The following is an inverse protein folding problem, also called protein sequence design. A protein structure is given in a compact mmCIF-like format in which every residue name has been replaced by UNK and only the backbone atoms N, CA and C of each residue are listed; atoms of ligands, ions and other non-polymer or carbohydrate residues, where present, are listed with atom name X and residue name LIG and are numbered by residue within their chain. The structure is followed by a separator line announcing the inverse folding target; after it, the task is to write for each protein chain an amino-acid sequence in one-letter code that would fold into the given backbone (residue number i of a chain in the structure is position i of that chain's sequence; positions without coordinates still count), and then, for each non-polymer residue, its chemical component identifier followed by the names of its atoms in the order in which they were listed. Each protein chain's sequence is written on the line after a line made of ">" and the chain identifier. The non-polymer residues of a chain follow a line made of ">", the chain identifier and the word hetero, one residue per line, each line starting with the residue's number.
data_IF_969803967506
#
_entry.id   IF_969803967506
#
_cell.length_a   1.000
_cell.length_b   1.000
_cell.length_c   1.000
_cell.angle_alpha   90.00
_cell.angle_beta   90.00
_cell.angle_gamma   90.00
#
_symmetry.space_group_name_H-M   'P 1'
#
loop_
_entity.id
_entity.type
_entity.pdbx_description
1 polymer ?
#
# COMPACT_ATOMS: atom_id res chain seq x y z
N UNK A 1 19.46 -23.32 64.12
CA UNK A 1 20.06 -23.09 62.57
C UNK A 1 21.40 -22.50 62.31
N UNK A 2 21.47 -22.88 60.74
CA UNK A 2 23.16 -22.87 60.68
C UNK A 2 23.71 -20.99 60.34
N UNK A 3 24.40 -20.35 61.09
CA UNK A 3 25.30 -19.28 60.91
C UNK A 3 25.37 -18.35 59.21
N UNK A 4 25.24 -19.47 58.52
CA UNK A 4 25.25 -18.92 57.03
C UNK A 4 23.88 -18.61 56.73
N UNK A 5 22.65 -18.60 57.12
CA UNK A 5 21.27 -18.48 56.64
C UNK A 5 21.35 -16.61 57.36
N UNK A 6 21.46 -16.40 58.43
CA UNK A 6 21.43 -15.21 59.10
C UNK A 6 22.51 -14.15 58.15
N UNK A 7 23.90 -14.63 57.48
CA UNK A 7 24.58 -13.21 56.81
C UNK A 7 23.53 -13.56 55.44
N UNK A 8 22.87 -14.41 54.83
CA UNK A 8 22.24 -14.12 53.08
C UNK A 8 21.55 -13.12 53.99
N UNK A 9 20.34 -13.49 55.28
CA UNK A 9 19.54 -12.44 54.83
C UNK A 9 19.73 -10.72 55.92
N UNK A 10 21.11 -10.76 56.30
CA UNK A 10 21.23 -9.64 56.81
C UNK A 10 21.85 -9.10 55.62
N UNK A 11 22.64 -9.43 54.69
CA UNK A 11 23.12 -9.19 53.01
C UNK A 11 22.13 -8.78 52.59
N UNK A 12 20.68 -9.39 52.30
CA UNK A 12 19.47 -9.18 51.30
C UNK A 12 19.01 -8.11 51.90
N UNK A 13 18.89 -7.51 53.49
CA UNK A 13 18.60 -6.21 53.76
C UNK A 13 19.22 -5.71 54.21
N UNK A 14 20.05 -5.75 53.89
CA UNK A 14 21.08 -4.37 53.68
C UNK A 14 21.37 -4.00 51.75
N UNK A 15 21.39 -5.02 51.13
CA UNK A 15 20.69 -4.56 49.77
C UNK A 15 19.20 -3.74 49.08
N UNK A 16 18.65 -4.71 49.99
CA UNK A 16 17.30 -3.81 49.87
C UNK A 16 17.04 -2.37 50.74
N UNK A 17 17.67 -1.74 51.51
CA UNK A 17 17.48 -0.87 51.84
C UNK A 17 18.34 0.48 51.21
N UNK A 18 19.70 -0.58 50.56
CA UNK A 18 20.44 0.61 49.63
C UNK A 18 19.93 1.00 48.45
N UNK A 19 18.92 0.17 47.78
CA UNK A 19 18.15 0.46 46.71
C UNK A 19 16.84 1.21 47.19
N UNK A 20 15.98 0.78 48.76
CA UNK A 20 15.40 2.14 48.97
C UNK A 20 15.53 3.05 49.28
N UNK A 21 16.68 3.59 49.74
CA UNK A 21 17.26 4.83 49.78
C UNK A 21 18.09 5.93 48.91
N UNK A 22 18.13 5.19 47.48
CA UNK A 22 17.96 5.72 46.19
C UNK A 22 17.12 6.62 45.49
N UNK A 23 15.91 6.41 46.26
CA UNK A 23 14.60 7.11 45.55
C UNK A 23 14.29 7.84 46.73
N UNK A 24 15.19 8.83 46.60
CA UNK A 24 14.54 10.20 47.15
C UNK A 24 13.67 10.83 46.18
N UNK A 25 12.65 11.49 46.84
CA UNK A 25 11.61 12.10 45.61
C UNK A 25 12.47 12.66 44.85
N UNK A 26 11.85 12.46 43.81
CA UNK A 26 12.44 13.48 42.50
C UNK A 26 11.26 14.61 42.76
N UNK A 27 12.08 15.37 43.26
CA UNK A 27 11.97 16.58 43.34
C UNK A 27 11.36 16.67 41.62
N UNK A 28 10.11 16.87 41.14
CA UNK A 28 9.67 16.96 39.61
C UNK A 28 10.94 17.75 38.93
N UNK A 29 11.77 17.06 37.76
CA UNK A 29 12.24 17.80 36.81
C UNK A 29 10.77 18.39 36.39
N UNK A 30 10.27 19.69 36.24
CA UNK A 30 9.37 19.57 35.79
C UNK A 30 8.81 18.86 34.03
N UNK A 31 8.13 18.06 33.54
CA UNK A 31 7.78 17.04 32.82
C UNK A 31 8.48 18.01 31.71
N UNK A 32 9.76 17.68 30.83
CA UNK A 32 9.91 18.49 29.98
C UNK A 32 8.68 18.87 29.04
N UNK A 33 8.22 19.52 29.13
CA UNK A 33 7.43 19.60 27.69
C UNK A 33 7.63 19.58 26.44
N UNK A 34 7.75 18.54 25.95
CA UNK A 34 7.90 18.50 24.68
C UNK A 34 7.27 19.50 23.86
N UNK A 35 8.41 20.48 23.12
CA UNK A 35 8.01 21.40 22.26
C UNK A 35 6.36 21.16 22.09
N UNK A 36 5.15 21.19 21.84
CA UNK A 36 4.42 20.94 21.36
C UNK A 36 4.01 21.02 19.98
N UNK A 37 4.73 20.15 19.43
CA UNK A 37 5.26 20.13 17.91
C UNK A 37 4.12 20.36 17.07
N UNK A 38 3.95 21.95 16.36
CA UNK A 38 3.23 22.97 16.06
C UNK A 38 2.82 22.24 14.46
N UNK A 39 1.38 21.78 14.71
CA UNK A 39 1.40 20.89 13.69
C UNK A 39 1.23 21.18 12.35
N UNK A 40 1.31 22.69 12.44
CA UNK A 40 1.42 24.06 10.96
C UNK A 40 2.78 23.97 10.91
N UNK A 41 3.81 23.31 11.60
CA UNK A 41 5.09 23.82 10.80
C UNK A 41 5.19 23.23 9.43
N UNK A 42 4.87 22.71 8.88
CA UNK A 42 5.24 21.80 7.60
C UNK A 42 4.49 22.84 6.94
N UNK A 43 3.29 23.41 6.93
CA UNK A 43 2.42 23.82 5.92
C UNK A 43 3.18 25.29 6.09
N UNK A 44 3.05 26.06 7.31
CA UNK A 44 4.17 27.27 7.36
C UNK A 44 5.49 27.36 6.50
N UNK A 45 6.20 26.25 7.07
CA UNK A 45 7.42 25.84 5.66
C UNK A 45 7.34 25.78 4.28
N UNK A 46 6.02 25.49 3.93
CA UNK A 46 5.96 25.49 2.58
C UNK A 46 4.67 26.64 1.46
N UNK A 47 4.59 27.16 2.42
CA UNK A 47 3.43 28.72 2.44
C UNK A 47 4.12 29.15 0.84
N UNK A 48 5.35 29.22 0.86
CA UNK A 48 5.73 29.58 -0.73
C UNK A 48 5.70 28.47 -1.80
N UNK A 49 5.95 27.36 -1.46
CA UNK A 49 5.36 26.55 -2.49
C UNK A 49 3.75 25.87 -2.65
N UNK A 50 2.72 26.33 -1.29
CA UNK A 50 1.59 26.42 -1.64
C UNK A 50 0.62 27.45 -2.17
N UNK A 51 1.45 28.59 -1.76
CA UNK A 51 1.32 29.65 -2.95
C UNK A 51 1.91 29.84 -4.21
N UNK A 52 2.32 29.21 -5.11
CA UNK A 52 2.42 29.25 -6.23
C UNK A 52 1.58 29.31 -7.41
N UNK A 53 1.70 29.90 -8.35
CA UNK A 53 0.63 30.13 -9.62
C UNK A 53 -0.01 28.90 -10.09
N UNK A 54 -0.90 28.88 -10.41
CA UNK A 54 -1.50 28.08 -11.14
C UNK A 54 -0.62 26.79 -12.01
N UNK A 55 0.05 25.64 -11.17
CA UNK A 55 1.05 25.12 -11.73
C UNK A 55 0.79 24.03 -13.25
N UNK A 56 -0.52 23.42 -12.73
CA UNK A 56 -1.27 23.11 -13.80
C UNK A 56 -1.59 23.95 -15.64
N UNK A 57 -1.60 24.84 -15.11
CA UNK A 57 -1.77 25.40 -16.59
C UNK A 57 -0.30 26.12 -16.89
N UNK A 58 0.48 26.26 -16.16
CA UNK A 58 1.78 26.58 -16.47
C UNK A 58 2.68 25.13 -17.25
N UNK A 59 2.26 24.19 -16.87
CA UNK A 59 2.48 22.98 -17.21
C UNK A 59 1.74 22.76 -18.83
N UNK A 60 0.80 22.74 -18.57
CA UNK A 60 0.22 22.80 -20.06
C UNK A 60 0.96 23.77 -20.76
N UNK A 61 1.00 24.66 -20.49
CA UNK A 61 1.17 25.90 -21.51
C UNK A 61 2.99 25.41 -22.12
N UNK A 62 3.62 24.72 -20.92
CA UNK A 62 5.33 24.22 -21.61
C UNK A 62 5.01 23.18 -22.32
N UNK A 63 4.44 21.61 -21.85
CA UNK A 63 4.02 20.75 -22.67
C UNK A 63 3.48 21.38 -24.29
N UNK A 64 2.05 22.50 -24.78
CA UNK A 64 2.05 22.86 -25.59
C UNK A 64 3.26 23.54 -26.38
N UNK A 65 4.30 23.90 -25.74
CA UNK A 65 5.26 24.74 -26.25
C UNK A 65 6.78 23.86 -26.73
N UNK A 66 6.58 22.69 -26.25
CA UNK A 66 7.81 21.50 -26.17
C UNK A 66 7.14 20.66 -27.29
N UNK A 67 6.18 20.02 -27.25
CA UNK A 67 5.49 18.76 -27.76
C UNK A 67 5.54 19.03 -29.26
N UNK A 68 5.45 20.04 -29.83
CA UNK A 68 5.34 19.97 -31.16
C UNK A 68 7.29 19.95 -31.43
N UNK A 69 7.88 20.56 -30.51
CA UNK A 69 9.91 19.87 -30.99
C UNK A 69 10.33 18.72 -30.94
N UNK A 70 9.59 18.15 -30.09
CA UNK A 70 10.21 16.68 -30.32
C UNK A 70 9.95 15.93 -31.32
N UNK A 71 10.88 15.21 -31.61
CA UNK A 71 11.22 14.00 -33.38
C UNK A 71 10.20 13.32 -32.98
N UNK A 72 9.31 13.26 -33.96
CA UNK A 72 8.17 12.50 -33.95
C UNK A 72 8.67 11.09 -33.89
N UNK A 73 8.18 10.25 -33.03
CA UNK A 73 7.90 8.65 -32.91
C UNK A 73 7.28 8.19 -34.28
N UNK A 74 7.12 7.36 -34.81
CA UNK A 74 6.38 6.52 -35.94
C UNK A 74 5.11 6.68 -35.86
N UNK A 75 4.23 7.57 -35.11
CA UNK A 75 2.42 8.17 -35.11
C UNK A 75 1.78 8.14 -36.04
N UNK A 76 1.30 7.05 -35.73
CA UNK A 76 -0.05 6.88 -36.47
C UNK A 76 -1.24 7.99 -36.25
N UNK A 77 -2.02 8.55 -36.48
CA UNK A 77 -3.07 9.16 -36.70
C UNK A 77 -3.96 8.72 -37.18
N UNK A 78 -3.82 7.25 -38.02
CA UNK A 78 -4.78 6.16 -38.36
C UNK A 78 -6.06 5.60 -37.58
N UNK A 79 -7.36 5.60 -37.61
CA UNK A 79 -8.29 5.13 -36.67
C UNK A 79 -7.50 3.78 -35.98
N UNK A 80 -7.62 3.90 -34.49
CA UNK A 80 -6.96 1.79 -34.21
C UNK A 80 -8.79 1.77 -34.18
N UNK A 81 -8.75 0.01 -34.69
CA UNK A 81 -10.39 -0.90 -34.51
C UNK A 81 -10.42 -0.98 -32.99
N UNK A 82 -11.33 -0.48 -32.78
CA UNK A 82 -12.25 -0.47 -31.61
C UNK A 82 -12.70 -2.16 -31.12
N UNK A 83 -12.40 -2.99 -30.52
CA UNK A 83 -12.83 -4.38 -30.01
C UNK A 83 -13.34 -4.47 -28.84
N UNK A 84 -13.28 -3.48 -27.86
CA UNK A 84 -13.84 -3.81 -26.45
C UNK A 84 -14.12 -2.53 -25.92
N UNK A 85 -15.02 -2.56 -24.91
CA UNK A 85 -15.05 -0.94 -23.94
C UNK A 85 -13.43 -0.17 -23.18
N UNK A 86 -12.69 -1.18 -23.11
CA UNK A 86 -11.27 -0.90 -22.66
C UNK A 86 -10.52 0.31 -23.67
N UNK A 87 -10.62 -0.41 -24.83
CA UNK A 87 -10.25 0.51 -26.37
C UNK A 87 -10.98 1.53 -26.04
N UNK A 88 -12.42 1.81 -25.61
CA UNK A 88 -12.96 3.10 -26.10
C UNK A 88 -12.80 3.77 -24.98
N UNK A 89 -12.37 3.32 -23.91
CA UNK A 89 -11.87 4.66 -23.05
C UNK A 89 -10.66 4.90 -23.68
N UNK A 90 -9.27 3.81 -24.18
CA UNK A 90 -8.08 4.19 -24.07
C UNK A 90 -7.64 5.23 -25.38
N UNK A 91 -8.33 4.47 -26.55
CA UNK A 91 -8.02 5.38 -27.87
C UNK A 91 -9.06 6.48 -27.97
N UNK A 92 -9.94 6.80 -27.13
CA UNK A 92 -11.49 7.84 -27.15
C UNK A 92 -10.93 9.19 -26.74
N UNK A 93 -9.96 8.33 -25.36
CA UNK A 93 -9.55 9.98 -24.71
C UNK A 93 -8.08 10.06 -25.72
N UNK A 94 -7.35 9.64 -25.91
CA UNK A 94 -6.21 9.28 -27.09
C UNK A 94 -6.38 10.49 -28.54
N UNK A 95 -8.20 10.02 -29.21
CA UNK A 95 -8.32 10.98 -30.14
C UNK A 95 -8.69 11.92 -29.57
N UNK A 96 -9.54 12.58 -28.44
CA UNK A 96 -10.28 13.94 -28.26
C UNK A 96 -9.08 14.59 -27.70
N UNK A 97 -7.65 13.78 -27.11
CA UNK A 97 -6.53 14.73 -26.50
C UNK A 97 -5.86 14.87 -28.06
N UNK A 98 -6.62 14.43 -28.94
CA UNK A 98 -5.29 14.83 -30.41
C UNK A 98 -4.01 14.31 -29.99
N UNK A 99 -3.45 12.95 -29.10
CA UNK A 99 -2.52 12.42 -29.02
C UNK A 99 -2.36 11.64 -30.05
N UNK A 100 -0.97 11.42 -30.85
CA UNK A 100 -0.80 10.26 -31.70
C UNK A 100 -0.38 9.11 -31.12
N UNK A 101 -0.58 8.06 -31.35
CA UNK A 101 -0.30 6.71 -30.94
C UNK A 101 0.20 5.71 -31.38
N UNK A 102 0.83 4.46 -30.79
CA UNK A 102 1.74 3.76 -32.16
C UNK A 102 0.88 2.82 -32.69
N UNK A 103 1.06 2.52 -34.29
CA UNK A 103 0.70 1.54 -35.13
C UNK A 103 0.24 0.14 -34.44
N UNK A 104 -0.51 -0.53 -35.15
CA UNK A 104 -0.96 -1.83 -34.56
C UNK A 104 0.43 -2.35 -35.08
N UNK A 105 0.54 -3.53 -34.33
CA UNK A 105 1.82 -4.27 -34.20
C UNK A 105 1.88 -5.40 -35.26
N UNK A 106 2.57 -5.75 -35.48
CA UNK A 106 2.88 -7.14 -36.94
C UNK A 106 2.59 -7.96 -36.02
N UNK A 107 2.48 -9.37 -37.17
CA UNK A 107 1.81 -10.37 -36.69
C UNK A 107 2.79 -10.91 -35.64
N UNK A 108 4.09 -11.15 -36.33
CA UNK A 108 5.20 -11.77 -35.39
C UNK A 108 5.24 -10.88 -33.96
N UNK A 109 5.42 -9.57 -33.74
CA UNK A 109 5.67 -9.21 -32.95
C UNK A 109 4.41 -9.21 -31.97
N UNK A 110 3.27 -9.13 -31.95
CA UNK A 110 1.94 -9.73 -31.35
C UNK A 110 2.13 -10.81 -30.76
N UNK A 111 2.02 -11.62 -31.63
CA UNK A 111 2.09 -13.51 -31.44
C UNK A 111 3.25 -13.57 -30.33
N UNK A 112 4.52 -12.63 -30.55
CA UNK A 112 5.53 -12.95 -29.17
C UNK A 112 4.87 -12.24 -28.00
N UNK A 113 4.43 -11.13 -28.19
CA UNK A 113 4.23 -10.10 -26.87
C UNK A 113 3.35 -11.26 -26.05
N UNK A 114 2.21 -11.16 -27.33
CA UNK A 114 0.80 -11.97 -26.60
C UNK A 114 1.59 -13.17 -25.87
N UNK A 115 2.22 -14.41 -26.29
CA UNK A 115 2.98 -15.79 -25.64
C UNK A 115 3.67 -15.08 -23.99
N UNK A 116 4.57 -14.38 -23.98
CA UNK A 116 5.20 -13.82 -23.20
C UNK A 116 4.35 -13.08 -21.99
N UNK A 117 3.25 -12.39 -22.30
CA UNK A 117 2.42 -11.73 -21.53
C UNK A 117 1.63 -12.92 -20.73
N UNK A 118 1.36 -13.50 -22.11
CA UNK A 118 0.13 -14.36 -20.90
C UNK A 118 0.40 -15.26 -20.64
N UNK A 119 1.42 -16.40 -20.95
CA UNK A 119 2.07 -17.79 -20.40
C UNK A 119 3.71 -17.55 -19.94
N UNK A 120 4.25 -16.55 -20.36
CA UNK A 120 5.95 -16.44 -20.24
C UNK A 120 6.97 -17.24 -20.95
N UNK A 121 6.55 -17.64 -22.11
CA UNK A 121 6.78 -18.53 -23.06
C UNK A 121 7.20 -17.72 -24.20
N UNK A 122 7.65 -18.20 -25.06
CA UNK A 122 8.30 -17.97 -26.65
C UNK A 122 7.43 -18.73 -27.39
N UNK A 123 6.54 -18.53 -28.33
CA UNK A 123 5.88 -19.54 -29.57
C UNK A 123 7.06 -20.69 -30.14
N UNK A 124 6.53 -21.19 -30.14
CA UNK A 124 7.38 -22.49 -31.30
C UNK A 124 7.53 -21.76 -32.49
N UNK A 125 8.79 -22.16 -33.47
CA UNK A 125 8.76 -21.87 -35.06
C UNK A 125 7.69 -22.28 -36.18
N UNK A 126 6.81 -23.59 -35.58
CA UNK A 126 5.87 -23.65 -36.31
C UNK A 126 4.53 -23.26 -36.21
N UNK A 127 4.53 -22.80 -34.90
CA UNK A 127 2.99 -21.69 -34.34
C UNK A 127 3.14 -20.55 -34.97
N UNK A 128 4.57 -19.89 -34.78
CA UNK A 128 5.10 -18.45 -35.64
C UNK A 128 4.33 -18.94 -37.13
N UNK A 129 4.99 -19.76 -38.12
CA UNK A 129 4.86 -19.79 -39.56
C UNK A 129 3.51 -20.16 -40.06
N UNK A 130 2.51 -21.38 -38.83
CA UNK A 130 1.00 -21.14 -38.85
C UNK A 130 0.67 -20.01 -38.77
N UNK A 131 0.78 -19.02 -37.34
CA UNK A 131 -0.09 -17.55 -37.59
C UNK A 131 0.22 -16.90 -38.43
N UNK A 132 1.10 -16.72 -39.15
CA UNK A 132 1.52 -15.63 -39.79
C UNK A 132 1.10 -15.78 -41.04
N UNK A 133 1.04 -17.35 -41.67
CA UNK A 133 0.27 -17.58 -42.82
C UNK A 133 -1.00 -17.52 -42.42
N UNK A 134 -1.92 -17.80 -41.31
CA UNK A 134 -3.36 -17.31 -40.80
C UNK A 134 -3.22 -16.34 -41.67
N UNK A 135 -5.16 -16.60 -42.55
CA UNK A 135 -5.60 -15.14 -42.90
C UNK A 135 -7.03 -14.94 -41.89
N UNK A 136 -7.38 -16.05 -41.49
CA UNK A 136 -8.92 -15.49 -40.09
C UNK A 136 -8.76 -14.18 -39.33
N UNK A 137 -9.11 -13.62 -39.81
CA UNK A 137 -9.63 -11.92 -39.38
C UNK A 137 -9.74 -12.36 -37.75
N UNK A 138 -10.20 -13.33 -37.26
CA UNK A 138 -10.73 -13.58 -35.75
C UNK A 138 -8.78 -13.88 -35.25
N UNK A 139 -7.79 -14.57 -35.89
CA UNK A 139 -6.76 -15.23 -35.62
C UNK A 139 -6.05 -14.82 -34.20
N UNK A 140 -6.24 -13.77 -34.17
CA UNK A 140 -5.59 -13.16 -32.83
C UNK A 140 -6.60 -13.65 -31.66
N UNK A 141 -7.70 -13.15 -31.49
CA UNK A 141 -8.50 -13.43 -30.65
C UNK A 141 -8.26 -15.25 -30.40
N UNK A 142 -8.48 -15.88 -31.54
CA UNK A 142 -8.40 -17.56 -31.00
C UNK A 142 -7.11 -18.09 -30.27
N UNK A 143 -5.97 -16.72 -30.63
CA UNK A 143 -4.75 -17.32 -29.91
C UNK A 143 -4.54 -17.03 -28.38
N UNK A 144 -5.77 -15.84 -28.31
CA UNK A 144 -5.70 -15.23 -26.92
C UNK A 144 -6.45 -16.10 -26.07
N UNK A 145 -7.48 -16.19 -26.77
CA UNK A 145 -8.60 -17.65 -25.94
C UNK A 145 -7.66 -18.83 -25.82
N UNK A 146 -6.76 -19.17 -26.67
CA UNK A 146 -5.77 -20.57 -26.43
C UNK A 146 -5.21 -20.50 -25.28
N UNK A 147 -4.24 -19.48 -24.99
CA UNK A 147 -3.84 -18.90 -24.45
C UNK A 147 -3.99 -19.30 -22.33
N UNK A 148 -5.13 -18.21 -22.35
CA UNK A 148 -6.12 -17.88 -21.62
C UNK A 148 -6.96 -19.34 -20.73
N UNK A 149 -6.82 -19.16 -19.09
CA UNK A 149 -7.05 -20.28 -18.45
C UNK A 149 -6.19 -21.76 -18.66
N UNK A 150 -5.07 -21.75 -19.53
CA UNK A 150 -4.31 -22.98 -18.97
C UNK A 150 -3.48 -22.68 -18.33
N UNK A 151 -2.82 -24.19 -17.97
CA UNK A 151 -1.86 -24.48 -16.25
C UNK A 151 -0.76 -23.14 -16.61
N UNK A 152 -0.23 -23.04 -17.45
CA UNK A 152 0.53 -21.55 -17.56
C UNK A 152 0.14 -20.42 -17.82
N UNK A 153 -0.64 -20.08 -18.25
CA UNK A 153 -1.04 -18.76 -17.92
C UNK A 153 -1.86 -18.43 -16.32
N UNK A 154 -1.98 -19.61 -15.46
CA UNK A 154 -2.03 -19.44 -14.39
C UNK A 154 -0.78 -19.60 -13.41
N UNK A 155 -0.09 -20.11 -13.77
CA UNK A 155 1.69 -20.21 -13.37
C UNK A 155 1.83 -18.68 -13.41
N UNK A 156 2.22 -18.36 -14.88
CA UNK A 156 2.63 -16.50 -14.97
C UNK A 156 1.85 -15.62 -13.99
N UNK A 157 0.47 -15.80 -14.56
CA UNK A 157 -0.15 -14.80 -13.29
C UNK A 157 -0.02 -14.71 -12.34
N UNK A 158 0.13 -15.95 -11.56
CA UNK A 158 0.49 -16.28 -9.95
C UNK A 158 1.78 -15.25 -9.16
N UNK A 159 3.07 -15.80 -10.37
CA UNK A 159 4.15 -14.61 -9.97
C UNK A 159 3.54 -13.46 -10.37
N UNK A 160 2.95 -12.84 -11.01
CA UNK A 160 2.72 -11.50 -11.44
C UNK A 160 1.94 -11.28 -10.24
N UNK A 161 0.88 -11.57 -9.67
CA UNK A 161 0.25 -11.07 -8.65
C UNK A 161 1.49 -11.25 -7.47
N UNK A 162 1.82 -12.18 -7.47
CA UNK A 162 2.76 -12.49 -6.45
C UNK A 162 3.48 -11.10 -5.95
N UNK A 163 4.46 -10.78 -6.91
CA UNK A 163 5.35 -9.68 -7.33
C UNK A 163 4.81 -8.04 -7.03
N UNK A 164 2.88 -8.00 -7.30
CA UNK A 164 2.39 -6.84 -7.63
C UNK A 164 2.01 -6.89 -5.64
N UNK A 165 1.70 -8.06 -5.22
CA UNK A 165 1.31 -7.98 -4.07
C UNK A 165 2.70 -8.61 -3.25
N UNK A 166 3.56 -8.57 -2.91
CA UNK A 166 4.96 -8.53 -2.47
C UNK A 166 5.12 -9.47 -1.38
N UNK A 167 4.26 -10.63 -2.26
CA UNK A 167 4.41 -12.23 -0.99
C UNK A 167 5.43 -12.34 -1.44
N UNK A 168 5.65 -13.25 -0.60
CA UNK A 168 6.48 -14.75 -0.60
C UNK A 168 6.08 -16.10 0.02
N UNK A 169 4.79 -15.89 0.38
CA UNK A 169 4.35 -17.07 1.35
C UNK A 169 3.73 -17.96 -0.26
N UNK A 170 4.32 -19.12 0.13
CA UNK A 170 3.65 -20.17 -0.99
C UNK A 170 2.10 -20.56 -0.77
N UNK A 171 2.10 -20.26 0.08
CA UNK A 171 0.21 -20.45 0.48
C UNK A 171 -0.51 -19.70 0.02
N UNK A 172 0.05 -18.26 -0.52
CA UNK A 172 -0.60 -16.78 -1.20
C UNK A 172 -0.59 -17.23 -2.53
N UNK A 173 0.88 -17.85 -2.82
CA UNK A 173 0.90 -17.87 -4.29
C UNK A 173 0.13 -19.39 -4.98
N UNK A 174 -0.18 -20.30 -4.16
CA UNK A 174 -0.76 -21.32 -4.17
C UNK A 174 -2.75 -20.91 -4.64
N UNK A 175 -2.70 -19.70 -3.48
CA UNK A 175 -4.19 -19.26 -3.15
C UNK A 175 -4.71 -18.19 -4.75
N UNK A 176 -3.62 -17.39 -5.28
CA UNK A 176 -3.65 -16.74 -6.38
C UNK A 176 -3.66 -17.66 -7.82
N UNK A 177 -3.27 -18.94 -7.69
CA UNK A 177 -3.09 -19.76 -8.42
C UNK A 177 -4.79 -20.38 -8.87
N UNK A 178 -5.06 -20.40 -7.40
CA UNK A 178 -6.20 -21.22 -7.45
C UNK A 178 -7.58 -20.11 -7.97
N UNK A 179 -7.35 -18.97 -7.39
CA UNK A 179 -8.65 -18.11 -8.31
C UNK A 179 -8.48 -17.55 -9.29
N UNK A 180 -7.53 -18.13 -9.75
CA UNK A 180 -7.27 -17.49 -11.35
C UNK A 180 -7.80 -18.96 -12.30
N UNK A 181 -7.44 -20.05 -11.46
CA UNK A 181 -8.23 -21.57 -12.25
C UNK A 181 -9.72 -21.18 -12.55
N UNK A 182 -10.28 -20.69 -11.15
CA UNK A 182 -11.71 -21.34 -11.19
C UNK A 182 -11.99 -19.43 -11.82
N UNK A 183 -11.74 -18.79 -12.60
CA UNK A 183 -11.69 -17.68 -13.12
C UNK A 183 -12.94 -16.57 -11.57
N UNK A 184 -12.11 -16.51 -10.86
CA UNK A 184 -12.68 -15.59 -9.69
C UNK A 184 -12.92 -14.39 -10.15
N UNK A 185 -13.61 -13.91 -10.10
CA UNK A 185 -14.31 -11.89 -10.18
C UNK A 185 -13.01 -11.57 -9.04
N UNK A 186 -12.17 -10.53 -9.83
CA UNK A 186 -11.96 -9.53 -9.45
C UNK A 186 -11.52 -8.90 -7.40
N UNK A 187 -13.11 -8.32 -7.82
CA UNK A 187 -13.75 -7.36 -6.55
C UNK A 187 -13.66 -8.66 -5.68
N UNK A 188 -14.38 -9.62 -5.85
CA UNK A 188 -14.41 -11.07 -4.54
C UNK A 188 -13.08 -11.03 -3.99
N UNK A 189 -11.70 -11.22 -4.82
CA UNK A 189 -10.61 -11.35 -4.67
C UNK A 189 -9.94 -10.20 -3.58
N UNK A 190 -10.02 -8.68 -4.08
CA UNK A 190 -10.26 -7.95 -3.02
C UNK A 190 -10.87 -8.09 -2.04
N UNK A 191 -12.16 -7.85 -1.81
CA UNK A 191 -13.22 -8.09 -0.62
C UNK A 191 -12.73 -9.48 0.44
N UNK A 192 -12.14 -10.34 0.17
CA UNK A 192 -11.38 -11.32 0.75
C UNK A 192 -10.33 -11.03 1.11
N UNK A 193 -9.03 -10.15 0.76
CA UNK A 193 -8.16 -9.91 1.34
C UNK A 193 -8.26 -8.62 2.17
N UNK A 194 -9.52 -7.70 2.39
CA UNK A 194 -9.74 -6.67 3.34
C UNK A 194 -10.79 -7.29 4.50
N UNK A 195 -11.21 -8.14 4.29
CA UNK A 195 -12.37 -8.75 4.77
C UNK A 195 -12.08 -10.72 5.05
N UNK A 196 -10.44 -10.93 5.57
CA UNK A 196 -10.17 -11.97 6.09
C UNK A 196 -11.21 -12.91 7.34
N UNK A 197 -11.41 -13.96 6.77
CA UNK A 197 -12.16 -14.80 8.12
C UNK A 197 -11.14 -15.48 8.85
N UNK A 198 -9.91 -15.88 8.49
CA UNK A 198 -8.83 -15.85 9.77
C UNK A 198 -8.26 -14.71 10.67
N UNK A 199 -8.26 -14.73 11.44
CA UNK A 199 -7.41 -13.35 12.16
C UNK A 199 -5.93 -13.23 13.03
N UNK A 200 -5.43 -13.60 12.16
CA UNK A 200 -4.15 -13.93 12.21
C UNK A 200 -2.96 -13.77 10.89
N UNK A 201 -1.80 -13.25 11.01
CA UNK A 201 -0.52 -13.15 10.09
C UNK A 201 -0.33 -14.07 9.16
N UNK A 202 -0.85 -15.56 9.12
CA UNK A 202 -0.90 -16.66 8.47
C UNK A 202 -2.36 -16.78 7.44
N UNK A 203 -3.66 -16.15 8.00
CA UNK A 203 -4.49 -16.36 7.89
C UNK A 203 -4.36 -15.64 6.52
N UNK A 204 -4.16 -16.25 5.28
CA UNK A 204 -4.34 -16.37 3.57
C UNK A 204 -5.72 -16.48 2.78
N UNK A 205 -6.49 -15.66 2.47
CA UNK A 205 -5.80 -14.02 1.61
C UNK A 205 -5.93 -13.04 2.65
N UNK A 206 -5.15 -12.05 2.90
CA UNK A 206 -5.41 -10.88 4.14
C UNK A 206 -4.37 -10.14 3.42
N UNK A 207 -4.97 -8.67 3.33
CA UNK A 207 -4.32 -7.24 3.04
C UNK A 207 -3.05 -6.80 4.22
N UNK A 208 -3.28 -7.78 5.44
CA UNK A 208 -2.22 -7.43 6.43
C UNK A 208 -0.92 -7.99 6.20
N UNK A 209 -0.61 -9.12 5.11
CA UNK A 209 0.43 -9.56 4.27
C UNK A 209 1.06 -8.75 3.16
N UNK A 210 0.53 -7.59 2.73
CA UNK A 210 0.92 -6.81 1.78
C UNK A 210 1.99 -5.57 2.64
N UNK A 211 2.03 -5.40 4.24
CA UNK A 211 2.58 -4.77 5.20
C UNK A 211 3.45 -5.79 5.69
N UNK A 212 4.92 -5.91 5.37
CA UNK A 212 5.78 -6.28 5.69
C UNK A 212 6.60 -5.42 6.93
N UNK A 213 6.55 -5.57 7.91
CA UNK A 213 7.48 -4.72 8.97
C UNK A 213 8.71 -5.18 9.44
N UNK A 214 8.37 -6.65 9.12
CA UNK A 214 10.06 -7.59 9.15
C UNK A 214 11.18 -7.11 8.41
N UNK A 215 10.54 -7.14 6.77
CA UNK A 215 11.32 -6.25 6.00
C UNK A 215 11.83 -5.09 5.76
N UNK A 216 10.45 -4.11 6.07
CA UNK A 216 10.57 -2.63 6.38
C UNK A 216 11.96 -2.68 7.41
N UNK A 217 11.84 -3.19 8.60
CA UNK A 217 12.85 -2.90 9.76
C UNK A 217 14.03 -4.00 9.61
N UNK A 218 14.18 -5.12 8.69
CA UNK A 218 15.48 -6.25 8.48
C UNK A 218 16.09 -4.99 7.58
N UNK A 219 15.32 -4.96 6.50
CA UNK A 219 15.98 -4.49 4.88
C UNK A 219 16.92 -2.89 4.64
N UNK A 220 15.89 -2.04 5.94
CA UNK A 220 16.52 -0.68 6.56
C UNK A 220 17.05 -0.55 7.50
N UNK A 221 17.52 -1.67 8.53
CA UNK A 221 17.93 -1.79 10.33
C UNK A 221 18.06 -2.46 10.57
N UNK A 222 19.58 -2.82 10.29
CA UNK A 222 20.53 -3.32 11.11
C UNK A 222 19.98 -3.01 13.04
N UNK A 223 20.76 -3.70 13.53
CA UNK A 223 20.13 -3.31 15.91
C UNK A 223 20.24 -2.26 15.73
N UNK A 224 19.19 -1.85 16.81
CA UNK A 224 19.29 -0.74 17.51
C UNK A 224 20.37 -0.15 18.45
N UNK A 225 21.32 0.44 17.62
CA UNK A 225 22.59 0.55 18.22
C UNK A 225 23.52 1.99 18.41
N UNK A 226 22.54 2.95 18.20
CA UNK A 226 22.69 4.20 18.18
C UNK A 226 21.71 5.33 18.74
N UNK A 227 21.55 6.26 19.68
CA UNK A 227 20.55 7.00 20.45
C UNK A 227 20.99 8.50 19.40
N UNK A 228 21.36 8.43 18.15
CA UNK A 228 20.89 9.66 17.07
C UNK A 228 20.40 9.11 15.90
N UNK A 229 20.18 7.87 16.33
CA UNK A 229 19.31 7.23 15.11
C UNK A 229 18.12 7.44 15.05
N UNK A 230 17.49 8.05 14.33
CA UNK A 230 16.09 7.79 13.82
C UNK A 230 15.64 6.85 12.98
N UNK A 231 16.20 5.76 13.13
CA UNK A 231 15.90 4.35 12.44
C UNK A 231 14.76 3.54 12.99
N UNK A 232 14.02 3.91 14.00
CA UNK A 232 12.93 3.70 14.84
C UNK A 232 11.54 4.65 14.55
N UNK A 233 12.09 6.04 14.48
CA UNK A 233 11.48 6.93 14.05
C UNK A 233 10.45 7.72 12.91
N UNK A 234 10.59 6.94 11.88
CA UNK A 234 9.71 7.47 10.78
C UNK A 234 8.56 6.35 9.99
N UNK A 235 8.55 4.98 11.17
CA UNK A 235 7.65 4.33 10.86
C UNK A 235 5.75 4.54 11.03
N UNK A 236 5.26 4.01 9.54
CA UNK A 236 4.13 4.20 9.37
C UNK A 236 3.34 3.33 10.11
N UNK A 237 1.92 3.56 11.16
CA UNK A 237 1.44 2.47 12.00
C UNK A 237 1.27 1.61 11.08
N UNK A 238 1.11 0.12 11.26
CA UNK A 238 0.65 -0.92 10.58
C UNK A 238 -1.17 -0.75 9.44
N UNK A 239 -1.79 0.14 9.85
CA UNK A 239 -3.08 0.43 9.29
C UNK A 239 -2.60 1.61 8.08
N UNK A 240 -1.91 2.31 8.47
CA UNK A 240 -1.48 3.38 7.72
C UNK A 240 -0.83 2.61 6.70
N UNK A 241 0.06 1.55 7.30
CA UNK A 241 0.61 1.00 5.65
C UNK A 241 -0.06 -0.04 4.97
N UNK A 242 -0.84 -0.44 5.15
CA UNK A 242 -1.88 -1.06 4.77
C UNK A 242 -3.20 -0.50 3.82
N UNK A 243 -2.45 1.06 4.41
CA UNK A 243 -4.20 2.07 4.14
C UNK A 243 -2.89 2.37 2.71
N UNK A 244 -1.41 2.57 2.53
CA UNK A 244 -0.76 2.78 1.50
C UNK A 244 -0.88 1.82 0.50
N UNK A 245 -0.49 0.23 1.15
CA UNK A 245 -0.62 -0.16 0.23
C UNK A 245 -1.34 -0.80 -0.91
N UNK A 246 -2.83 -0.63 -0.12
CA UNK A 246 -3.89 -0.72 -0.86
C UNK A 246 -4.37 0.67 -1.83
N UNK A 247 -4.01 1.72 -1.77
CA UNK A 247 -3.73 2.78 -2.37
C UNK A 247 -2.78 2.55 -3.77
N UNK A 248 -1.41 2.08 -3.27
CA UNK A 248 -0.52 1.70 -4.28
C UNK A 248 -1.18 0.43 -5.43
N UNK A 249 -1.31 -0.65 -4.91
CA UNK A 249 -2.04 -2.11 -5.50
C UNK A 249 -3.47 -1.65 -6.55
N UNK A 250 -4.20 -1.13 -5.93
CA UNK A 250 -5.35 -1.27 -6.38
C UNK A 250 -5.97 -0.30 -6.44
N UNK A 251 -5.64 1.25 -6.35
CA UNK A 251 -5.84 2.29 -7.02
C UNK A 251 -4.94 3.01 -7.75
N UNK A 252 -3.49 2.66 -7.94
CA UNK A 252 -2.61 3.23 -8.56
C UNK A 252 -2.77 4.17 -7.98
N UNK A 253 -2.50 4.60 -7.18
CA UNK A 253 -2.32 6.28 -6.13
C UNK A 253 -1.32 6.30 -5.34
N UNK A 254 -0.15 6.84 -5.47
CA UNK A 254 0.27 6.99 -4.06
C UNK A 254 0.10 7.31 -3.06
N UNK A 255 -0.35 7.26 -1.92
CA UNK A 255 -1.17 8.25 -0.98
C UNK A 255 -0.39 7.83 0.30
N UNK A 256 0.77 7.49 0.41
CA UNK A 256 1.61 7.66 1.24
C UNK A 256 2.34 8.72 2.28
N UNK A 257 2.23 9.83 0.82
CA UNK A 257 2.93 11.32 1.15
C UNK A 257 1.86 11.70 2.34
N UNK A 258 0.62 11.65 2.18
CA UNK A 258 -0.58 11.87 3.12
C UNK A 258 -0.54 11.45 4.63
N UNK A 259 0.26 10.59 5.16
CA UNK A 259 0.15 10.10 6.05
C UNK A 259 1.27 11.52 7.12
N UNK A 260 2.31 11.93 6.08
CA UNK A 260 2.78 13.00 6.93
C UNK A 260 2.18 14.05 6.98
N UNK A 261 2.00 14.99 5.73
CA UNK A 261 1.81 16.31 4.85
C UNK A 261 0.39 16.22 4.32
N UNK A 262 -0.15 17.44 3.73
CA UNK A 262 -1.27 17.74 2.69
C UNK A 262 -0.32 17.55 1.22
N UNK A 263 -1.33 17.36 0.63
CA UNK A 263 -0.73 17.04 -0.93
C UNK A 263 -0.58 18.53 -1.52
N UNK A 264 -1.30 19.62 -1.32
CA UNK A 264 -0.49 21.23 -2.04
C UNK A 264 0.50 21.09 -1.74
N UNK A 265 1.40 21.89 -3.14
CA UNK A 265 2.48 22.18 -2.53
C UNK A 265 3.91 21.23 -3.21
N UNK A 266 3.42 19.94 -2.91
CA UNK A 266 4.04 18.42 -3.18
C UNK A 266 3.80 17.94 -4.17
N UNK A 267 2.84 17.03 -3.98
CA UNK A 267 2.02 16.28 -4.58
C UNK A 267 1.39 16.62 -6.21
N UNK A 268 1.33 18.02 -6.41
CA UNK A 268 0.94 18.94 -7.32
C UNK A 268 2.51 19.05 -8.37
N UNK A 269 3.74 18.34 -8.14
CA UNK A 269 4.33 18.14 -9.54
C UNK A 269 4.33 16.63 -9.84
N UNK A 270 3.47 15.72 -9.42
CA UNK A 270 3.48 14.78 -10.34
C UNK A 270 2.05 13.95 -10.41
N UNK A 271 1.03 14.16 -9.61
CA UNK A 271 -0.10 14.14 -9.45
C UNK A 271 -0.94 15.34 -9.05
N UNK A 272 -1.85 15.52 -10.56
CA UNK A 272 -3.35 16.48 -9.63
C UNK A 272 -4.23 16.55 -8.94
N UNK A 273 -4.50 15.23 -8.88
CA UNK A 273 -5.29 14.80 -8.08
C UNK A 273 -5.34 15.08 -6.89
N UNK A 274 -3.85 14.44 -6.24
CA UNK A 274 -3.45 14.18 -5.44
C UNK A 274 -2.72 15.56 -4.46
N UNK A 275 -2.76 16.55 -5.55
CA UNK A 275 -2.44 17.84 -4.91
C UNK A 275 -3.43 18.41 -3.89
N UNK A 276 -5.14 18.28 -4.14
CA UNK A 276 -6.11 19.10 -3.41
C UNK A 276 -6.68 17.98 -2.13
N UNK A 277 -5.53 16.78 -2.25
CA UNK A 277 -6.14 16.15 -0.73
C UNK A 277 -5.64 16.49 0.27
N UNK A 278 -6.07 16.12 1.82
CA UNK A 278 -5.73 16.50 2.74
C UNK A 278 -5.17 15.48 3.53
N UNK A 279 -4.42 15.77 4.60
CA UNK A 279 -3.57 14.49 5.72
C UNK A 279 -4.78 13.80 6.29
N UNK A 280 -6.24 14.51 6.12
CA UNK A 280 -7.35 13.69 6.84
C UNK A 280 -8.36 13.05 5.80
N UNK A 281 -7.96 12.95 4.86
CA UNK A 281 -8.36 12.44 3.54
C UNK A 281 -7.84 10.94 3.48
N UNK A 282 -6.29 10.51 3.54
CA UNK A 282 -5.68 9.74 3.86
C UNK A 282 -5.74 8.88 5.46
N UNK A 283 -6.38 9.68 6.43
CA UNK A 283 -7.14 9.02 8.06
C UNK A 283 -8.07 9.00 7.82
N UNK A 284 -9.05 9.15 6.74
CA UNK A 284 -9.93 8.74 6.39
C UNK A 284 -10.55 7.35 5.85
N UNK A 285 -9.42 7.55 5.36
CA UNK A 285 -9.45 6.13 4.38
C UNK A 285 -8.47 5.42 5.34
N UNK A 286 -7.66 5.49 6.05
CA UNK A 286 -6.93 4.77 6.83
C UNK A 286 -8.22 3.93 8.13
N UNK A 287 -9.21 4.90 8.40
CA UNK A 287 -10.11 4.48 9.30
C UNK A 287 -11.08 3.31 8.74
N UNK A 288 -11.18 2.85 7.52
CA UNK A 288 -11.79 1.68 6.88
C UNK A 288 -11.03 0.51 7.97
N UNK A 289 -10.21 0.52 8.10
CA UNK A 289 -9.01 -0.24 8.89
C UNK A 289 -9.24 0.01 10.76
N UNK A 290 -10.06 0.61 11.13
CA UNK A 290 -10.08 1.13 12.27
C UNK A 290 -10.46 0.69 13.64
N UNK A 291 -10.92 -0.28 13.30
CA UNK A 291 -11.66 -1.73 14.11
C UNK A 291 -10.69 -2.76 14.29
N UNK A 292 -9.22 -2.82 12.97
CA UNK A 292 -8.23 -4.26 13.42
C UNK A 292 -7.81 -3.67 14.51
N UNK A 293 -7.42 -5.18 15.26
CA UNK A 293 -6.16 -4.71 16.65
C UNK A 293 -5.10 -5.17 16.51
N UNK A 294 -4.18 -5.60 16.53
CA UNK A 294 -3.20 -6.55 16.51
C UNK A 294 -2.86 -6.74 18.33
N UNK A 295 -2.70 -7.89 18.40
CA UNK A 295 -2.89 -8.95 19.73
C UNK A 295 -1.67 -9.53 20.13
N UNK A 296 -0.51 -8.98 19.36
CA UNK A 296 0.43 -9.76 19.09
C UNK A 296 1.43 -9.72 20.61
N UNK A 297 2.04 -10.81 20.89
CA UNK A 297 2.89 -10.52 22.15
C UNK A 297 4.30 -10.79 21.59
N UNK A 298 5.52 -9.77 22.12
CA UNK A 298 6.62 -9.94 22.22
C UNK A 298 6.93 -10.86 22.99
N UNK A 299 7.77 -12.08 22.28
CA UNK A 299 9.00 -13.07 22.93
C UNK A 299 10.03 -12.46 23.44
N UNK A 300 10.24 -10.70 23.25
CA UNK A 300 11.31 -9.97 23.60
C UNK A 300 12.49 -9.69 22.64
N UNK A 301 12.07 -10.18 21.31
CA UNK A 301 12.40 -9.91 19.60
C UNK A 301 12.19 -8.94 18.86
N UNK A 302 11.22 -8.31 19.30
CA UNK A 302 10.19 -7.55 18.32
C UNK A 302 10.02 -8.30 17.28
N UNK A 303 9.72 -9.62 16.99
CA UNK A 303 9.96 -10.12 15.45
C UNK A 303 8.41 -10.37 15.61
N UNK A 304 7.79 -10.28 16.46
CA UNK A 304 6.22 -11.07 17.05
C UNK A 304 5.32 -10.08 17.00
N UNK A 305 5.48 -8.94 16.90
CA UNK A 305 4.11 -7.88 16.77
C UNK A 305 3.45 -7.63 15.60
N UNK A 306 4.14 -7.75 14.17
CA UNK A 306 3.89 -7.34 12.85
C UNK A 306 4.27 -8.61 11.83
N UNK A 307 4.72 -10.02 12.46
CA UNK A 307 5.64 -11.08 11.32
C UNK A 307 4.19 -12.10 11.24
N UNK A 308 4.34 -12.89 10.63
CA UNK A 308 3.76 -14.06 10.24
C UNK A 308 2.73 -14.64 12.05
N UNK A 309 3.35 -14.11 12.91
CA UNK A 309 2.75 -14.99 13.82
C UNK A 309 2.02 -13.72 14.80
N UNK A 310 1.92 -12.82 14.10
CA UNK A 310 0.74 -11.64 14.66
C UNK A 310 -0.81 -12.02 14.51
N UNK A 311 -1.32 -11.85 16.06
CA UNK A 311 -2.93 -12.44 15.88
C UNK A 311 -3.49 -10.65 15.70
N UNK A 312 -5.15 -11.14 15.29
CA UNK A 312 -5.55 -9.75 15.15
C UNK A 312 -6.89 -10.16 15.73
N UNK A 313 -7.78 -9.02 15.98
CA UNK A 313 -9.31 -8.51 16.10
C UNK A 313 -10.38 -7.79 15.66
N UNK A 314 -11.53 -7.71 15.77
CA UNK A 314 -12.02 -6.32 14.70
C UNK A 314 -12.62 -5.23 16.43
N UNK A 315 -11.77 -5.62 17.42
CA UNK A 315 -12.55 -5.13 18.74
C UNK A 315 -11.77 -3.67 18.81
N UNK A 316 -10.80 -2.86 18.05
CA UNK A 316 -10.28 -1.56 18.05
C UNK A 316 -11.40 -0.74 18.48
N UNK A 317 -11.54 0.69 19.23
CA UNK A 317 -12.60 1.76 19.46
C UNK A 317 -12.64 2.26 17.77
N UNK A 318 -11.88 2.59 17.12
CA UNK A 318 -11.91 2.99 16.05
C UNK A 318 -10.40 3.80 15.74
N UNK A 319 -9.95 4.17 14.56
CA UNK A 319 -8.95 4.95 14.33
C UNK A 319 -8.77 6.44 15.04
N UNK A 320 -8.14 6.43 15.65
CA UNK A 320 -6.91 7.67 16.30
C UNK A 320 -6.15 8.16 15.76
N UNK A 321 -6.00 9.54 15.66
CA UNK A 321 -4.38 9.87 15.33
C UNK A 321 -3.54 10.26 16.23
N UNK A 322 -4.06 10.13 17.53
CA UNK A 322 -3.40 10.01 18.81
C UNK A 322 -2.51 9.18 19.48
N UNK A 323 -2.17 9.14 20.55
CA UNK A 323 -1.32 8.06 21.31
C UNK A 323 -2.51 6.70 21.57
N UNK A 324 -2.29 5.73 20.46
CA UNK A 324 -3.41 4.68 20.40
C UNK A 324 -2.75 3.59 20.86
N UNK A 325 -2.02 3.75 21.52
CA UNK A 325 -1.67 2.58 22.63
C UNK A 325 -2.47 1.89 23.59
N UNK A 326 -3.23 0.96 23.93
CA UNK A 326 -2.25 -0.32 23.67
C UNK A 326 -3.20 -1.04 22.09
N UNK A 327 -3.89 -0.67 21.37
CA UNK A 327 -4.33 -0.95 20.45
C UNK A 327 -3.53 -0.73 18.88
N UNK A 328 -3.22 0.06 19.28
CA UNK A 328 -1.60 0.43 17.87
C UNK A 328 -0.56 0.89 18.77
N UNK A 329 0.52 0.45 17.92
CA UNK A 329 1.72 0.51 18.39
C UNK A 329 2.10 1.79 18.29
N UNK A 330 2.59 2.26 19.49
CA UNK A 330 3.26 3.68 19.31
C UNK A 330 4.13 3.71 18.16
N UNK A 331 3.76 4.31 17.38
CA UNK A 331 4.64 4.83 15.95
C UNK A 331 5.51 5.85 16.15
N UNK A 332 6.70 5.11 17.40
CA UNK A 332 7.87 5.94 18.02
C UNK A 332 8.45 6.89 16.88
N UNK A 333 8.09 8.38 17.15
CA UNK A 333 8.58 9.67 16.56
C UNK A 333 7.59 9.78 15.27
N UNK A 334 6.13 9.49 15.25
CA UNK A 334 5.35 10.34 14.37
C UNK A 334 5.25 11.79 14.19
N UNK A 335 5.15 12.05 13.20
CA UNK A 335 4.97 13.75 12.54
C UNK A 335 3.92 13.87 13.34
N UNK A 336 3.96 15.51 13.95
CA UNK A 336 2.49 15.94 14.79
C UNK A 336 1.19 15.22 14.17
N UNK A 337 0.83 14.29 14.90
CA UNK A 337 -0.72 14.18 14.58
C UNK A 337 -2.05 15.06 15.71
N UNK A 338 -2.67 15.53 15.19
CA UNK A 338 -3.62 16.20 15.71
C UNK A 338 -5.12 15.46 16.85
N UNK A 339 -4.24 14.30 17.73
CA UNK A 339 -4.67 13.28 18.22
C UNK A 339 -6.83 12.89 18.11
N UNK A 340 -6.97 13.17 16.72
CA UNK A 340 -8.47 12.95 16.49
C UNK A 340 -9.17 11.99 16.39
N UNK A 341 -10.24 11.42 16.64
CA UNK A 341 -10.93 10.29 15.73
C UNK A 341 -11.45 10.07 14.36
N UNK A 342 -11.16 9.35 13.07
CA UNK A 342 -11.70 9.72 12.31
C UNK A 342 -12.52 8.50 11.59
N UNK A 343 -14.02 9.27 10.90
CA UNK A 343 -14.71 7.95 10.47
C UNK A 343 -14.04 7.71 8.87
N UNK A 344 -14.73 6.54 8.60
CA UNK A 344 -13.82 5.98 7.33
C UNK A 344 -14.80 6.97 6.15
N UNK A 345 -13.59 7.04 5.58
CA UNK A 345 -14.48 7.92 3.88
C UNK A 345 -13.42 8.10 2.93
N UNK A 346 -14.06 7.39 1.50
CA UNK A 346 -13.16 6.96 0.79
C UNK A 346 -12.11 8.06 0.00
N UNK A 347 -11.19 7.98 -0.33
CA UNK A 347 -10.41 8.88 -0.55
C UNK A 347 -10.42 9.10 -1.69
N UNK A 348 -11.17 8.89 -2.72
CA UNK A 348 -11.28 9.44 -4.05
C UNK A 348 -12.94 9.74 -4.13
N UNK A 349 -14.08 9.51 -3.49
CA UNK A 349 -15.25 9.43 -3.93
C UNK A 349 -15.75 10.41 -2.61
N UNK A 350 -15.49 10.28 -1.70
CA UNK A 350 -15.88 10.42 -0.17
C UNK A 350 -16.80 9.10 0.34
N UNK A 351 -17.19 8.39 -0.60
CA UNK A 351 -17.88 7.18 0.25
C UNK A 351 -18.01 6.78 1.18
N UNK A 352 -18.67 6.74 2.17
CA UNK A 352 -18.53 6.69 3.79
C UNK A 352 -19.62 5.20 3.62
N UNK A 353 -19.54 3.90 4.57
CA UNK A 353 -19.99 2.49 4.95
C UNK A 353 -21.23 3.11 5.24
N UNK A 354 -22.35 2.14 5.09
CA UNK A 354 -23.69 2.44 4.79
C UNK A 354 -23.91 2.34 6.71
N UNK A 355 -25.15 2.51 7.18
CA UNK A 355 -25.22 3.01 8.98
C UNK A 355 -25.38 1.28 8.93
N UNK A 356 -24.37 0.93 10.29
CA UNK A 356 -24.13 -0.53 10.39
C UNK A 356 -23.23 -1.46 10.03
N UNK A 357 -22.91 -1.19 8.79
CA UNK A 357 -22.16 -1.55 8.13
C UNK A 357 -20.69 -1.77 8.55
N UNK A 358 -19.96 -3.15 8.16
CA UNK A 358 -18.61 -3.14 8.75
C UNK A 358 -17.89 -2.10 8.01
N UNK A 359 -16.92 -1.62 8.18
CA UNK A 359 -15.70 -0.29 7.61
C UNK A 359 -15.29 -1.42 6.38
N UNK A 360 -14.42 -2.24 6.88
CA UNK A 360 -13.79 -3.32 5.82
C UNK A 360 -14.56 -3.56 4.98
N UNK A 361 -15.71 -4.88 5.29
CA UNK A 361 -16.69 -4.88 4.22
C UNK A 361 -17.40 -3.96 3.02
N UNK A 362 -17.59 -2.52 3.66
CA UNK A 362 -18.31 -1.21 3.57
C UNK A 362 -16.72 -0.82 1.89
N UNK A 363 -15.53 -0.93 2.44
CA UNK A 363 -13.98 -0.69 1.67
C UNK A 363 -13.92 -1.76 0.57
N UNK A 364 -14.69 -3.15 0.74
CA UNK A 364 -14.77 -4.17 0.20
C UNK A 364 -15.62 -3.63 -1.22
N UNK A 365 -16.85 -3.59 -0.80
CA UNK A 365 -17.60 -3.08 -1.51
C UNK A 365 -17.63 -1.67 -2.71
N UNK A 366 -17.17 -0.51 -2.56
CA UNK A 366 -16.73 0.61 -2.29
C UNK A 366 -15.73 0.67 -3.65
N UNK A 367 -14.28 -0.17 -3.22
CA UNK A 367 -13.18 0.27 -3.87
C UNK A 367 -13.37 -0.53 -5.22
N UNK A 368 -13.88 -1.68 -5.55
CA UNK A 368 -14.18 -2.19 -7.02
C UNK A 368 -15.20 -1.94 -7.62
N UNK A 369 -15.90 -1.11 -7.11
CA UNK A 369 -16.94 -0.27 -7.90
C UNK A 369 -16.24 1.33 -8.36
N UNK A 370 -15.20 1.53 -8.59
CA UNK A 370 -14.64 2.74 -9.49
C UNK A 370 -12.98 2.19 -9.80
#
# INVERSE_FOLDING_TARGET
>A
MKPVKLVLMATMILCLTFVVTAQGPQTGQPAQVQPQADPDRVDTAHQELLNAKDKAAEASKLTETVAPALPGAAASTAPIPRKNFIDEHIFGRIEKDNIPHAPLASDEEFLRRVYVDAIGFLPTPEKIRSFVADTDPNKRDKVIDSLIGTEEFADQWAYYYGELFRTRAASFHYWTKTWLKVDRPYNEVFADMVTPTTKNGRGLPTAMTLYDAVGQTAARDGAFTDRNNYRGLNRLDWVDGITTEIGRVFLGVSIECFSCHNGAGHTDSFNMFLGSRKRSDFWQQAAFFGRLRNIGSSDGSGRNFYGEQAQYDDLAPGYNTGDDWPYYTPAEGRFPRDGKSYEPAFIMTGEKPKPGEDPRKALGRILPSH
#
